data_IF_720052531974
#
_entry.id   IF_720052531974
#
_cell.length_a   1.000
_cell.length_b   1.000
_cell.length_c   1.000
_cell.angle_alpha   90.00
_cell.angle_beta   90.00
_cell.angle_gamma   90.00
#
_symmetry.space_group_name_H-M   'P 1'
#
loop_
_entity.id
_entity.type
_entity.pdbx_description
1 polymer ?
#
# COMPACT_ATOMS: atom_id res chain seq x y z
N UNK A 1 -10.56 32.53 -22.09
CA UNK A 1 -10.61 31.10 -22.16
C UNK A 1 -11.26 30.71 -22.79
N UNK A 2 -12.50 30.03 -22.54
CA UNK A 2 -13.96 29.55 -23.25
C UNK A 2 -13.56 28.80 -24.07
N UNK A 3 -12.97 29.39 -25.75
CA UNK A 3 -12.73 28.60 -26.27
C UNK A 3 -11.54 27.76 -26.59
N UNK A 4 -10.58 27.88 -25.29
CA UNK A 4 -9.16 26.87 -25.46
C UNK A 4 -10.14 25.58 -24.43
N UNK A 5 -11.01 25.98 -23.47
CA UNK A 5 -11.50 25.03 -22.25
C UNK A 5 -11.94 23.79 -23.02
N UNK A 6 -13.17 24.09 -24.15
CA UNK A 6 -14.24 23.34 -25.09
C UNK A 6 -13.14 22.64 -25.73
N UNK A 7 -12.28 22.37 -26.11
CA UNK A 7 -11.40 21.13 -26.88
C UNK A 7 -10.14 20.88 -26.33
N UNK A 8 -10.71 20.58 -24.99
CA UNK A 8 -9.33 19.29 -24.28
C UNK A 8 -9.87 18.29 -24.01
N UNK A 9 -8.76 17.55 -24.18
CA UNK A 9 -8.86 16.23 -23.29
C UNK A 9 -8.73 15.80 -22.02
N UNK A 10 -9.03 14.86 -21.06
CA UNK A 10 -8.76 15.33 -19.62
C UNK A 10 -8.42 13.57 -19.62
N UNK A 11 -7.39 13.18 -18.81
CA UNK A 11 -7.01 11.62 -18.77
C UNK A 11 -6.44 12.05 -17.04
N UNK A 12 -7.56 10.77 -16.49
CA UNK A 12 -7.13 10.23 -14.88
C UNK A 12 -7.21 9.19 -14.81
N UNK A 13 -5.94 8.85 -13.81
CA UNK A 13 -5.71 8.36 -13.62
C UNK A 13 -6.01 7.68 -11.51
N UNK A 14 -6.17 6.21 -11.45
CA UNK A 14 -6.34 6.38 -9.79
C UNK A 14 -4.81 5.28 -9.67
N UNK A 15 -4.36 5.66 -8.85
CA UNK A 15 -3.22 5.12 -8.85
C UNK A 15 -2.68 4.17 -7.05
N UNK A 16 -3.38 3.00 -7.34
CA UNK A 16 -2.89 2.60 -5.96
C UNK A 16 -1.44 1.44 -5.47
N UNK A 17 -1.58 1.68 -4.57
CA UNK A 17 0.22 1.45 -4.41
C UNK A 17 -0.31 0.81 -2.75
N UNK A 18 0.84 -0.39 -2.39
CA UNK A 18 1.06 -1.09 -1.36
C UNK A 18 2.95 -1.46 -1.12
N UNK A 19 3.07 -0.60 -0.42
CA UNK A 19 4.42 -0.78 0.16
C UNK A 19 5.16 -1.05 1.38
N UNK A 20 5.72 -2.33 1.17
CA UNK A 20 6.06 -2.87 2.65
C UNK A 20 7.72 -2.89 2.40
N UNK A 21 8.06 -1.96 3.66
CA UNK A 21 9.09 -1.78 3.88
C UNK A 21 9.70 -2.58 5.20
N UNK A 22 10.63 -3.15 5.24
CA UNK A 22 11.29 -4.16 6.19
C UNK A 22 12.26 -3.37 6.70
N UNK A 23 12.11 -3.11 8.02
CA UNK A 23 12.77 -2.58 9.17
C UNK A 23 14.01 -3.51 9.38
N UNK A 24 14.95 -3.19 9.35
CA UNK A 24 16.28 -4.10 9.47
C UNK A 24 16.90 -3.45 11.01
N UNK A 25 17.36 -4.57 11.94
CA UNK A 25 18.14 -4.02 12.90
C UNK A 25 19.72 -3.05 12.75
N UNK A 26 19.50 -2.02 12.80
CA UNK A 26 21.20 -1.73 12.40
C UNK A 26 21.69 -0.85 13.82
N UNK A 27 22.91 -0.58 13.62
CA UNK A 27 23.79 0.35 14.53
C UNK A 27 23.31 1.14 15.06
N UNK A 28 22.42 2.20 13.83
CA UNK A 28 21.91 3.64 14.02
C UNK A 28 20.57 3.56 14.08
N UNK A 29 19.90 4.24 14.87
CA UNK A 29 18.37 4.73 14.69
C UNK A 29 18.21 5.50 13.52
N UNK A 30 17.05 4.91 12.69
CA UNK A 30 16.68 5.12 12.01
C UNK A 30 15.34 5.88 11.79
N UNK A 31 14.69 7.23 11.51
CA UNK A 31 13.51 8.03 11.89
C UNK A 31 12.61 6.56 10.47
N UNK A 32 11.20 7.52 10.96
CA UNK A 32 10.49 6.26 9.98
C UNK A 32 9.78 7.73 9.27
N UNK A 33 10.63 9.19 8.69
CA UNK A 33 10.37 9.92 7.90
C UNK A 33 11.34 8.93 7.14
N UNK A 34 13.10 8.84 7.04
CA UNK A 34 13.65 8.48 6.36
C UNK A 34 13.63 7.25 4.87
N UNK A 35 13.01 6.11 6.09
CA UNK A 35 12.21 5.20 5.05
C UNK A 35 11.19 5.27 4.37
N UNK A 36 10.59 6.03 4.78
CA UNK A 36 9.06 6.29 3.78
C UNK A 36 9.40 7.35 2.84
N UNK A 37 9.84 8.09 2.72
CA UNK A 37 10.88 9.10 1.43
C UNK A 37 12.02 7.84 0.55
N UNK A 38 12.42 7.18 1.23
CA UNK A 38 12.99 5.85 0.55
C UNK A 38 12.18 5.40 -0.10
N UNK A 39 11.28 4.46 0.69
CA UNK A 39 10.37 4.34 -0.25
C UNK A 39 9.53 4.84 -1.66
N UNK A 40 9.41 5.93 -1.33
CA UNK A 40 8.67 6.65 -2.25
C UNK A 40 9.31 7.07 -3.23
N UNK A 41 10.85 7.36 -3.17
CA UNK A 41 12.39 7.11 -4.32
C UNK A 41 12.65 5.91 -4.86
N UNK A 42 12.10 4.75 -4.55
CA UNK A 42 12.24 3.67 -4.75
C UNK A 42 10.79 3.51 -6.11
N UNK A 43 9.68 3.84 -5.47
CA UNK A 43 8.33 3.82 -6.03
C UNK A 43 8.33 4.44 -7.39
N UNK A 44 8.67 5.80 -7.41
CA UNK A 44 8.91 7.42 -8.41
C UNK A 44 9.99 7.15 -8.63
N UNK A 45 10.90 5.71 -9.03
CA UNK A 45 11.65 5.56 -10.26
C UNK A 45 10.99 4.30 -11.03
N UNK A 46 10.26 3.25 -10.26
CA UNK A 46 9.37 2.75 -10.88
C UNK A 46 8.15 3.19 -12.21
N UNK A 47 7.50 3.87 -11.38
CA UNK A 47 6.30 4.70 -11.69
C UNK A 47 6.81 5.16 -13.06
N UNK A 48 8.26 6.04 -12.84
CA UNK A 48 8.19 6.75 -14.02
C UNK A 48 8.80 5.94 -15.54
N UNK A 49 8.89 4.79 -14.89
CA UNK A 49 9.65 3.48 -16.00
C UNK A 49 8.12 2.63 -16.26
N UNK A 50 7.20 2.63 -15.59
CA UNK A 50 5.64 1.95 -15.84
C UNK A 50 5.42 2.77 -17.09
N UNK A 51 4.92 1.54 -17.82
CA UNK A 51 3.93 1.61 -19.23
C UNK A 51 2.68 1.90 -18.74
N UNK A 52 1.55 2.92 -19.37
CA UNK A 52 0.09 3.30 -19.48
C UNK A 52 -0.10 2.39 -20.42
N UNK A 53 -1.32 1.98 -19.52
CA UNK A 53 -3.09 1.96 -21.06
C UNK A 53 -3.61 2.98 -20.33
N UNK A 54 -4.00 3.69 -22.00
CA UNK A 54 -5.15 4.67 -21.48
C UNK A 54 -6.70 3.80 -22.24
N UNK A 55 -8.12 3.91 -21.73
CA UNK A 55 -9.22 3.23 -22.03
C UNK A 55 -9.31 1.75 -22.48
N UNK A 56 -7.94 1.09 -21.59
CA UNK A 56 -7.43 -0.13 -21.73
C UNK A 56 -6.55 -0.63 -22.82
N UNK A 57 -6.16 0.22 -23.02
CA UNK A 57 -5.55 -0.09 -24.59
C UNK A 57 -4.14 0.47 -24.29
N UNK A 58 -2.99 0.10 -24.92
CA UNK A 58 -1.39 0.33 -24.45
C UNK A 58 -1.31 1.04 -25.12
N UNK A 59 -0.80 2.80 -24.28
CA UNK A 59 -0.69 3.95 -24.93
C UNK A 59 0.52 3.98 -26.11
N UNK A 60 0.02 4.46 -27.44
CA UNK A 60 0.78 4.70 -28.43
C UNK A 60 0.77 6.19 -28.22
N UNK A 61 2.31 6.76 -28.79
CA UNK A 61 2.67 8.41 -29.05
C UNK A 61 1.79 9.05 -29.96
N UNK A 62 1.51 8.31 -31.16
CA UNK A 62 0.61 9.15 -32.25
C UNK A 62 -1.03 8.97 -31.66
N UNK A 63 -1.19 8.05 -31.11
CA UNK A 63 -2.81 8.35 -30.74
C UNK A 63 -3.32 9.49 -30.56
N UNK A 64 -4.81 9.94 -31.39
CA UNK A 64 -5.53 10.60 -31.12
C UNK A 64 -6.77 10.51 -30.32
N UNK A 65 -7.33 11.17 -29.37
CA UNK A 65 -8.20 10.76 -28.48
C UNK A 65 -9.53 11.56 -29.19
N UNK A 66 -10.95 11.17 -28.41
CA UNK A 66 -11.81 11.95 -28.55
C UNK A 66 -12.20 13.05 -27.37
N UNK A 67 -12.59 14.41 -28.16
CA UNK A 67 -12.39 16.00 -27.33
C UNK A 67 -13.52 15.83 -26.63
N UNK A 68 -13.18 16.20 -25.64
CA UNK A 68 -14.56 16.27 -25.13
C UNK A 68 -14.84 15.45 -23.46
N UNK A 69 -14.42 13.67 -24.06
CA UNK A 69 -14.11 12.67 -22.59
C UNK A 69 -13.32 13.06 -21.51
N UNK A 70 -13.36 12.37 -20.85
CA UNK A 70 -12.16 11.92 -19.80
C UNK A 70 -12.00 10.48 -20.11
N UNK A 71 -10.49 10.33 -20.50
CA UNK A 71 -9.70 9.15 -20.39
C UNK A 71 -9.39 8.69 -18.91
N UNK A 72 -9.55 7.62 -19.38
CA UNK A 72 -8.90 6.38 -18.04
C UNK A 72 -7.94 6.08 -17.68
N UNK A 73 -6.45 6.18 -17.21
CA UNK A 73 -5.10 5.82 -17.47
C UNK A 73 -4.81 5.14 -16.38
N UNK A 74 -4.09 3.69 -16.74
CA UNK A 74 -3.57 2.70 -15.84
C UNK A 74 -2.10 2.62 -15.71
N UNK A 75 -1.18 2.32 -14.69
CA UNK A 75 -0.05 2.60 -14.75
C UNK A 75 0.51 0.87 -14.58
N UNK A 76 0.59 0.51 -15.58
CA UNK A 76 1.69 -1.31 -15.63
C UNK A 76 2.93 -1.02 -14.90
N UNK A 77 3.27 -1.13 -13.78
CA UNK A 77 4.26 -1.37 -13.00
C UNK A 77 5.24 -2.30 -13.37
N UNK A 78 6.66 -2.57 -13.54
CA UNK A 78 7.01 -3.68 -13.42
C UNK A 78 6.97 -4.59 -12.71
N UNK A 79 6.91 -6.63 -12.28
CA UNK A 79 6.77 -7.68 -11.74
C UNK A 79 8.01 -7.34 -10.91
N UNK A 80 8.29 -7.00 -9.87
CA UNK A 80 9.74 -6.48 -9.15
C UNK A 80 10.07 -7.32 -7.85
N UNK A 81 9.42 -8.90 -8.48
CA UNK A 81 9.78 -10.01 -7.46
C UNK A 81 11.67 -10.07 -6.52
N UNK A 82 12.45 -10.12 -7.95
CA UNK A 82 13.67 -10.19 -7.48
C UNK A 82 14.70 -9.17 -6.63
N UNK A 83 13.91 -8.36 -6.07
CA UNK A 83 14.29 -6.65 -5.64
C UNK A 83 14.45 -7.36 -4.14
N UNK A 84 13.29 -7.88 -3.56
CA UNK A 84 12.68 -8.60 -2.38
C UNK A 84 13.68 -9.10 -1.89
N UNK A 85 13.93 -10.31 -2.52
CA UNK A 85 14.64 -11.73 -2.47
C UNK A 85 16.23 -11.37 -1.99
N UNK A 86 16.72 -10.37 -2.57
CA UNK A 86 18.06 -10.54 -2.43
C UNK A 86 18.60 -9.52 -0.63
N UNK A 87 17.83 -8.68 -0.54
CA UNK A 87 18.31 -7.80 0.50
C UNK A 87 18.13 -8.94 1.84
N UNK A 88 17.20 -9.57 1.94
CA UNK A 88 16.35 -10.94 2.53
C UNK A 88 18.10 -11.51 3.42
N UNK A 89 18.99 -11.79 2.90
CA UNK A 89 19.96 -12.95 2.49
C UNK A 89 21.29 -12.42 3.79
N UNK A 90 21.04 -11.07 4.45
CA UNK A 90 22.16 -10.57 5.36
C UNK A 90 21.64 -9.62 6.76
N UNK A 91 20.61 -9.23 6.75
CA UNK A 91 20.15 -8.16 7.52
C UNK A 91 18.93 -9.01 9.07
N UNK A 92 19.13 -9.28 10.11
CA UNK A 92 17.98 -9.40 10.86
C UNK A 92 16.84 -7.94 10.91
N UNK A 93 15.33 -8.46 10.72
CA UNK A 93 14.51 -7.95 10.19
C UNK A 93 13.54 -7.68 11.48
N UNK A 94 13.72 -6.13 12.32
CA UNK A 94 12.77 -6.02 13.72
C UNK A 94 11.31 -5.48 13.59
N UNK A 95 10.63 -5.26 12.26
CA UNK A 95 9.74 -4.86 11.53
C UNK A 95 9.41 -5.01 10.33
N UNK A 96 8.04 -4.41 10.24
CA UNK A 96 7.83 -3.54 9.24
C UNK A 96 6.74 -2.74 8.93
N UNK A 97 7.18 -1.53 8.29
CA UNK A 97 6.38 -0.31 8.02
C UNK A 97 5.38 -1.21 6.06
N UNK A 98 4.06 -0.27 6.71
CA UNK A 98 3.43 -0.53 5.47
C UNK A 98 2.73 0.65 5.29
N UNK A 99 3.66 1.08 4.14
CA UNK A 99 2.51 2.26 3.47
C UNK A 99 1.57 2.01 2.13
N UNK A 100 0.20 2.05 2.13
CA UNK A 100 -0.72 2.01 1.15
C UNK A 100 -1.69 2.78 1.37
N UNK A 101 -2.14 3.18 0.08
CA UNK A 101 -3.44 3.93 -0.23
C UNK A 101 -3.81 4.36 -1.84
N UNK A 102 -4.02 5.41 -2.17
CA UNK A 102 -4.62 5.18 -3.20
C UNK A 102 -3.95 6.50 -3.64
N UNK A 103 -3.96 7.58 -5.33
CA UNK A 103 -3.61 8.49 -5.61
C UNK A 103 -4.71 8.91 -6.52
N UNK A 104 -5.26 9.29 -6.76
CA UNK A 104 -6.20 10.02 -8.10
C UNK A 104 -5.09 11.16 -8.69
N UNK A 105 -5.36 11.48 -9.50
CA UNK A 105 -4.39 12.43 -10.70
C UNK A 105 -5.26 12.78 -11.84
N UNK A 106 -5.56 14.04 -12.09
CA UNK A 106 -5.65 14.66 -13.72
C UNK A 106 -4.79 15.41 -14.43
N UNK A 107 -4.57 14.98 -15.82
CA UNK A 107 -3.80 15.50 -16.98
C UNK A 107 -4.71 16.55 -17.86
N UNK A 108 -4.32 18.00 -18.31
CA UNK A 108 -5.37 18.29 -19.27
C UNK A 108 -4.73 18.31 -20.34
N UNK A 109 -4.76 17.93 -21.42
CA UNK A 109 -4.16 18.29 -22.35
C UNK A 109 -4.71 18.67 -24.09
N UNK A 110 -4.31 19.40 -24.46
CA UNK A 110 -4.82 19.79 -25.75
C UNK A 110 -4.78 18.95 -26.93
N UNK A 111 -5.60 19.10 -28.18
CA UNK A 111 -5.30 18.66 -29.09
C UNK A 111 -4.45 18.21 -30.58
N UNK A 112 -3.15 18.84 -29.82
CA UNK A 112 -1.89 18.79 -30.51
C UNK A 112 -0.92 18.38 -29.51
N UNK A 113 -0.65 18.55 -28.66
CA UNK A 113 0.23 18.10 -27.48
C UNK A 113 -0.20 16.61 -27.48
N UNK A 114 1.35 15.78 -27.33
CA UNK A 114 1.04 14.40 -27.51
C UNK A 114 0.65 13.68 -25.92
N UNK A 115 -0.17 12.69 -26.06
CA UNK A 115 -0.47 12.02 -24.88
C UNK A 115 0.46 11.36 -24.01
N UNK A 116 1.72 11.48 -24.34
CA UNK A 116 2.98 10.76 -23.70
C UNK A 116 3.41 12.01 -22.60
N UNK A 117 3.01 13.48 -22.80
CA UNK A 117 2.64 14.27 -21.89
C UNK A 117 2.19 14.18 -20.82
N UNK A 118 1.08 14.24 -21.10
CA UNK A 118 -0.25 13.82 -19.91
C UNK A 118 -0.10 12.73 -18.78
N UNK A 119 0.21 11.73 -19.65
CA UNK A 119 1.40 10.33 -19.03
C UNK A 119 2.19 10.50 -18.17
N UNK A 120 3.37 11.62 -18.89
CA UNK A 120 4.13 12.22 -17.88
C UNK A 120 3.73 13.02 -16.28
N UNK A 121 2.98 14.02 -17.02
CA UNK A 121 2.37 14.89 -15.88
C UNK A 121 1.67 14.24 -14.89
N UNK A 122 0.86 13.56 -15.65
CA UNK A 122 0.12 12.04 -14.29
C UNK A 122 1.07 11.86 -13.33
N UNK A 123 2.39 11.07 -13.62
CA UNK A 123 3.53 10.60 -13.00
C UNK A 123 4.00 11.62 -12.08
N UNK A 124 4.47 12.55 -12.58
CA UNK A 124 4.96 13.66 -11.90
C UNK A 124 4.17 14.02 -10.82
N UNK A 125 2.83 14.34 -11.04
CA UNK A 125 1.78 14.66 -10.27
C UNK A 125 1.33 13.49 -8.84
N UNK A 126 1.33 11.99 -9.05
CA UNK A 126 1.47 10.96 -8.02
C UNK A 126 2.92 11.15 -7.34
N UNK A 127 3.82 11.41 -7.62
CA UNK A 127 5.10 11.65 -7.08
C UNK A 127 5.10 12.80 -6.26
N UNK A 128 4.52 13.58 -6.61
CA UNK A 128 4.69 15.06 -6.18
C UNK A 128 3.75 14.98 -4.79
N UNK A 129 2.54 14.22 -5.13
CA UNK A 129 1.36 14.27 -3.61
C UNK A 129 1.77 13.12 -2.91
N UNK A 130 2.56 11.69 -3.58
CA UNK A 130 3.37 11.04 -2.32
C UNK A 130 4.35 11.43 -1.67
N UNK A 131 4.95 12.96 -1.81
CA UNK A 131 6.27 13.71 -1.27
C UNK A 131 5.27 14.33 -0.10
N UNK A 132 4.36 15.66 -0.74
CA UNK A 132 3.83 16.70 -0.18
C UNK A 132 3.13 16.05 0.58
N UNK A 133 2.50 15.36 0.88
CA UNK A 133 1.40 14.79 2.02
C UNK A 133 2.39 13.88 3.28
N UNK A 134 3.94 12.89 3.00
CA UNK A 134 4.69 13.50 4.08
C UNK A 134 5.19 14.57 4.45
N UNK A 135 5.71 15.55 3.19
CA UNK A 135 6.19 17.00 4.09
C UNK A 135 4.80 17.18 4.75
N UNK A 136 4.04 17.81 4.51
CA UNK A 136 3.01 18.20 5.30
C UNK A 136 3.37 17.45 7.17
N UNK A 137 2.95 16.50 6.50
CA UNK A 137 3.22 15.43 8.39
C UNK A 137 4.56 15.56 8.75
N UNK A 138 5.52 15.89 8.18
CA UNK A 138 6.70 16.20 9.59
C UNK A 138 6.83 17.49 9.48
N UNK A 139 6.39 18.80 8.64
CA UNK A 139 6.07 20.14 9.36
C UNK A 139 5.36 20.25 10.55
N UNK A 140 4.18 19.41 10.54
CA UNK A 140 3.30 18.91 11.15
C UNK A 140 3.74 18.63 12.60
N UNK A 141 4.38 17.94 12.54
CA UNK A 141 5.19 17.00 13.65
C UNK A 141 6.38 17.76 14.33
N UNK A 142 7.42 18.96 13.30
CA UNK A 142 7.99 19.82 13.71
C UNK A 142 7.79 20.94 14.68
N UNK A 143 6.25 21.00 14.26
CA UNK A 143 5.67 22.38 14.91
C UNK A 143 4.98 21.80 15.87
N UNK A 144 5.22 20.43 16.73
CA UNK A 144 4.71 20.04 17.72
C UNK A 144 5.89 19.79 19.03
N UNK A 145 6.67 19.89 18.39
CA UNK A 145 8.19 19.94 19.26
C UNK A 145 8.63 20.93 20.12
N UNK A 146 8.10 21.85 18.82
CA UNK A 146 8.72 23.80 19.43
C UNK A 146 7.54 24.33 20.39
N UNK A 147 6.58 24.27 20.46
CA UNK A 147 5.57 24.27 21.53
C UNK A 147 5.02 23.68 22.70
N UNK A 148 6.75 23.37 23.38
CA UNK A 148 6.39 22.63 24.60
C UNK A 148 6.82 23.60 25.87
N UNK A 149 5.86 23.99 25.86
CA UNK A 149 6.03 25.07 27.18
C UNK A 149 5.45 24.70 28.40
N UNK A 150 6.24 24.57 29.84
CA UNK A 150 6.15 23.88 31.07
C UNK A 150 4.97 23.21 30.94
N UNK A 151 4.88 22.44 30.93
CA UNK A 151 4.15 20.49 32.18
C UNK A 151 4.88 20.00 32.75
N UNK A 152 5.25 19.74 33.95
CA UNK A 152 5.79 18.56 34.70
C UNK A 152 4.90 17.52 34.71
N UNK A 153 5.43 16.20 35.11
CA UNK A 153 5.06 14.86 34.87
C UNK A 153 4.11 14.48 35.47
N UNK A 154 3.25 14.11 34.66
CA UNK A 154 2.89 12.62 34.92
C UNK A 154 1.66 12.26 34.01
N UNK A 155 1.87 11.13 32.65
CA UNK A 155 0.86 9.78 32.73
C UNK A 155 1.11 9.04 31.64
N UNK A 156 2.19 7.70 31.94
CA UNK A 156 2.86 6.41 31.28
C UNK A 156 1.77 6.09 30.15
N UNK A 157 0.54 6.71 29.75
CA UNK A 157 -0.47 5.89 29.00
C UNK A 157 -1.18 7.04 27.65
N UNK A 158 -0.67 7.59 27.41
CA UNK A 158 -0.63 8.98 26.32
C UNK A 158 -0.59 7.95 25.07
N UNK A 159 -2.12 7.82 24.13
CA UNK A 159 -1.77 7.61 23.29
C UNK A 159 -0.73 8.85 22.10
N UNK A 160 0.36 8.78 21.87
CA UNK A 160 1.05 9.71 21.09
C UNK A 160 0.74 9.83 19.72
N UNK A 161 0.47 11.32 19.78
CA UNK A 161 -0.67 11.89 18.68
C UNK A 161 0.36 11.55 17.68
N UNK A 162 -0.39 11.27 16.49
CA UNK A 162 0.13 10.88 14.80
C UNK A 162 1.59 11.46 14.65
N UNK A 163 1.47 12.15 14.60
CA UNK A 163 2.74 13.15 14.00
C UNK A 163 4.14 13.26 14.50
N UNK A 164 4.10 12.87 15.68
CA UNK A 164 5.13 12.90 16.34
C UNK A 164 5.85 11.36 16.25
N UNK A 165 5.16 10.52 15.72
CA UNK A 165 5.79 9.42 15.69
C UNK A 165 6.85 9.20 14.64
N UNK A 166 6.25 10.30 13.56
CA UNK A 166 7.49 10.17 12.36
C UNK A 166 8.65 10.77 12.57
N UNK A 167 9.49 11.43 13.95
CA UNK A 167 10.52 11.59 14.55
C UNK A 167 11.20 10.42 14.99
N UNK A 168 10.14 9.32 15.52
CA UNK A 168 10.38 8.62 16.58
C UNK A 168 11.74 7.58 16.27
N UNK A 169 13.20 7.10 16.76
CA UNK A 169 13.61 5.65 16.44
C UNK A 169 12.76 5.01 16.84
N UNK A 170 12.62 3.83 15.37
CA UNK A 170 11.98 2.44 15.13
C UNK A 170 12.64 1.41 15.90
N UNK A 171 13.37 0.96 16.10
CA UNK A 171 14.07 0.08 17.13
C UNK A 171 13.43 0.66 18.79
N UNK A 172 12.62 1.31 19.14
CA UNK A 172 12.42 2.07 20.37
C UNK A 172 10.80 1.42 20.28
N UNK A 173 10.49 1.40 19.16
CA UNK A 173 8.78 1.14 18.77
C UNK A 173 8.74 -0.42 19.09
N UNK A 174 8.23 -1.06 20.39
CA UNK A 174 7.52 -2.44 20.20
C UNK A 174 5.72 -2.30 20.19
N UNK A 175 5.23 -1.59 19.97
CA UNK A 175 3.86 -1.42 19.77
C UNK A 175 3.42 -1.26 18.43
N UNK A 176 2.16 -1.64 18.15
CA UNK A 176 1.55 -1.35 16.62
C UNK A 176 1.27 -0.08 16.20
N UNK A 177 1.94 0.50 15.48
CA UNK A 177 1.12 2.30 15.15
C UNK A 177 0.77 2.55 14.11
N UNK A 178 -0.16 3.17 13.71
CA UNK A 178 -0.85 3.21 13.06
C UNK A 178 -1.19 4.94 12.49
N UNK A 179 -1.33 6.08 11.31
CA UNK A 179 -1.01 7.24 11.08
C UNK A 179 -1.65 7.08 9.35
N UNK A 180 -2.96 8.19 9.37
CA UNK A 180 -3.59 8.30 8.30
C UNK A 180 -2.72 9.13 7.52
N UNK A 181 -2.50 9.51 6.35
CA UNK A 181 -1.84 10.55 5.18
C UNK A 181 -3.12 11.70 5.19
N UNK A 182 -2.10 13.06 5.06
CA UNK A 182 -3.66 14.17 4.44
C UNK A 182 -3.91 13.51 3.29
N UNK A 183 -5.76 13.59 3.13
CA UNK A 183 -6.37 13.67 2.25
C UNK A 183 -5.91 13.86 0.71
N UNK A 184 -6.44 13.93 -0.48
CA UNK A 184 -6.44 14.85 -1.56
C UNK A 184 -8.09 15.59 -1.82
N UNK A 185 -8.21 16.61 -1.99
CA UNK A 185 -9.14 16.98 -2.51
C UNK A 185 -9.30 17.59 -3.47
N UNK A 186 -10.27 17.57 -4.50
CA UNK A 186 -10.32 18.44 -5.61
C UNK A 186 -11.70 19.76 -5.75
N UNK A 187 -11.36 20.89 -6.26
CA UNK A 187 -12.38 21.51 -6.32
C UNK A 187 -12.59 22.24 -7.71
N UNK A 188 -14.26 22.33 -7.77
CA UNK A 188 -13.84 22.69 -8.80
C UNK A 188 -13.94 23.60 -9.38
N UNK A 189 -13.00 24.60 -10.73
CA UNK A 189 -12.48 25.46 -10.64
C UNK A 189 -13.65 26.33 -11.99
N UNK A 190 -13.05 25.86 -13.27
CA UNK A 190 -13.65 26.43 -14.84
C UNK A 190 -13.79 25.51 -14.91
N UNK A 191 -14.62 25.24 -16.10
CA UNK A 191 -15.08 24.29 -17.44
C UNK A 191 -14.39 22.95 -16.96
N UNK A 192 -15.24 22.39 -15.92
CA UNK A 192 -14.75 21.11 -15.31
C UNK A 192 -12.76 20.85 -15.10
N UNK A 193 -11.89 21.45 -15.05
CA UNK A 193 -10.76 21.83 -14.40
C UNK A 193 -11.02 21.60 -13.01
N UNK A 194 -10.60 20.73 -11.95
CA UNK A 194 -10.00 21.04 -10.63
C UNK A 194 -9.04 21.42 -10.25
N UNK A 195 -8.71 22.30 -8.95
CA UNK A 195 -7.42 22.76 -7.94
C UNK A 195 -7.59 21.60 -7.12
N UNK A 196 -6.64 21.34 -6.67
CA UNK A 196 -6.13 20.22 -5.73
C UNK A 196 -5.24 21.00 -4.42
N UNK A 197 -5.92 20.16 -3.30
CA UNK A 197 -5.09 20.45 -2.22
C UNK A 197 -5.48 18.96 -1.40
N UNK A 198 -5.16 19.61 -0.09
CA UNK A 198 -4.67 18.59 1.31
C UNK A 198 -5.44 18.95 2.11
N UNK A 199 -6.63 17.74 2.97
CA UNK A 199 -7.03 18.14 4.22
C UNK A 199 -6.79 17.07 5.08
N UNK A 200 -5.26 17.52 6.44
CA UNK A 200 -5.17 16.76 7.37
C UNK A 200 -6.56 15.68 7.80
N UNK A 201 -5.97 14.54 8.62
CA UNK A 201 -7.34 13.58 9.29
C UNK A 201 -8.12 14.34 10.90
N UNK A 202 -7.21 15.82 11.12
CA UNK A 202 -8.38 16.81 12.00
C UNK A 202 -9.06 17.70 11.70
N UNK A 203 -8.85 17.99 10.28
CA UNK A 203 -9.12 19.13 9.55
C UNK A 203 -10.69 19.12 9.16
N UNK A 204 -11.17 19.90 8.75
CA UNK A 204 -12.51 19.98 8.17
C UNK A 204 -12.62 20.59 6.87
N UNK A 205 -14.07 20.60 6.14
CA UNK A 205 -14.20 21.48 4.48
C UNK A 205 -14.42 22.96 4.94
N UNK A 206 -14.68 23.36 5.80
CA UNK A 206 -14.62 24.39 5.84
C UNK A 206 -12.97 25.12 5.97
N UNK A 207 -11.88 24.34 6.63
CA UNK A 207 -10.26 24.92 6.35
C UNK A 207 -10.22 25.52 5.22
N UNK A 208 -10.62 24.00 4.39
CA UNK A 208 -10.46 23.66 3.09
C UNK A 208 -10.59 25.67 2.50
N UNK A 209 -11.81 25.59 2.39
CA UNK A 209 -12.90 27.13 1.69
C UNK A 209 -12.11 27.91 2.23
N UNK A 210 -11.20 28.64 3.51
CA UNK A 210 -10.57 29.47 4.29
C UNK A 210 -9.11 29.16 3.49
N UNK A 211 -8.53 28.38 3.40
CA UNK A 211 -7.31 28.13 2.28
C UNK A 211 -7.08 29.11 1.05
N UNK A 212 -8.42 28.32 0.18
CA UNK A 212 -8.60 28.79 -1.01
C UNK A 212 -8.85 30.36 -1.15
N UNK A 213 -9.68 30.79 -0.41
CA UNK A 213 -10.13 32.38 -0.08
C UNK A 213 -9.06 33.13 0.08
N UNK A 214 -8.14 32.39 0.69
CA UNK A 214 -6.84 33.19 0.66
C UNK A 214 -5.85 33.54 -0.40
N UNK A 215 -5.76 32.07 -0.83
CA UNK A 215 -4.87 31.74 -1.91
C UNK A 215 -4.95 31.91 -3.20
N UNK A 216 -6.60 32.20 -3.67
CA UNK A 216 -6.84 32.92 -4.83
C UNK A 216 -7.55 34.01 -4.63
N UNK A 217 -7.66 34.89 -3.04
CA UNK A 217 -7.94 36.05 -2.67
C UNK A 217 -9.00 36.74 -3.61
N UNK A 218 -10.25 36.08 -3.45
CA UNK A 218 -11.31 36.16 -4.31
C UNK A 218 -12.47 35.04 -3.41
N UNK A 219 -13.67 35.66 -3.53
CA UNK A 219 -14.78 34.89 -2.58
C UNK A 219 -15.53 34.21 -3.56
N UNK A 220 -15.33 32.85 -2.91
CA UNK A 220 -15.77 31.93 -4.27
C UNK A 220 -16.75 31.58 -4.37
N UNK A 221 -18.09 31.60 -5.06
CA UNK A 221 -19.17 31.09 -5.45
C UNK A 221 -19.55 29.87 -4.30
N UNK A 222 -20.40 29.91 -3.77
CA UNK A 222 -20.84 28.16 -2.88
C UNK A 222 -20.91 27.36 -3.50
N UNK A 223 -19.76 26.45 -3.41
CA UNK A 223 -19.33 25.16 -4.50
C UNK A 223 -19.71 23.93 -3.39
N UNK A 224 -19.44 24.33 -2.26
CA UNK A 224 -19.82 22.97 -1.35
C UNK A 224 -20.28 21.82 -1.76
N UNK A 225 -21.61 22.15 -2.25
CA UNK A 225 -21.73 21.01 -3.21
C UNK A 225 -21.44 20.18 -4.27
N UNK A 226 -19.81 20.40 -4.45
CA UNK A 226 -19.61 19.72 -5.95
C UNK A 226 -17.70 19.41 -5.68
N UNK A 227 -17.62 19.65 -4.55
CA UNK A 227 -16.16 19.27 -3.96
C UNK A 227 -15.85 17.53 -4.52
N UNK A 228 -14.68 17.11 -4.73
CA UNK A 228 -14.58 16.35 -4.75
C UNK A 228 -13.39 15.16 -3.68
N UNK A 229 -13.74 13.99 -2.77
CA UNK A 229 -12.60 13.03 -2.08
C UNK A 229 -12.43 12.51 -2.82
N UNK A 230 -11.73 11.80 -4.05
CA UNK A 230 -11.62 11.16 -5.36
C UNK A 230 -10.70 9.44 -4.45
N UNK A 231 -10.36 9.82 -3.10
CA UNK A 231 -9.25 8.54 -2.87
C UNK A 231 -10.72 8.13 -1.88
N UNK A 232 -11.40 8.67 -1.62
CA UNK A 232 -12.24 7.76 -0.46
C UNK A 232 -13.13 6.84 -1.42
N UNK A 233 -13.46 6.63 -2.42
CA UNK A 233 -14.18 5.66 -3.31
C UNK A 233 -13.20 4.60 -3.61
N UNK A 234 -11.60 4.76 -3.09
CA UNK A 234 -10.68 3.77 -3.75
C UNK A 234 -11.41 2.33 -2.28
N UNK A 235 -10.94 1.01 -2.77
CA UNK A 235 -11.53 0.16 -1.95
C UNK A 235 -10.37 -0.26 -1.13
N UNK A 236 -10.90 -0.51 0.29
CA UNK A 236 -10.29 -0.07 1.66
C UNK A 236 -9.32 -1.34 1.42
N UNK A 237 -7.99 -1.46 1.05
CA UNK A 237 -7.17 -2.95 0.27
C UNK A 237 -7.31 -3.45 2.09
N UNK A 238 -7.79 -4.84 1.58
CA UNK A 238 -8.62 -5.38 2.58
C UNK A 238 -7.58 -6.37 3.38
N UNK A 239 -7.96 -5.63 4.73
CA UNK A 239 -7.79 -5.89 6.23
C UNK A 239 -7.58 -7.51 6.78
N UNK A 240 -7.48 -8.61 5.60
CA UNK A 240 -7.71 -9.45 5.67
C UNK A 240 -7.16 -10.48 4.69
N UNK A 241 -6.12 -10.82 5.19
CA UNK A 241 -4.76 -12.18 4.49
C UNK A 241 -4.08 -11.70 4.98
N UNK A 242 -2.94 -10.98 5.24
CA UNK A 242 -2.17 -10.83 5.72
C UNK A 242 -1.74 -11.45 7.20
N UNK A 243 -1.42 -12.82 7.25
CA UNK A 243 -0.76 -13.15 8.54
C UNK A 243 -0.12 -12.45 9.60
N UNK A 244 -0.30 -11.96 10.83
CA UNK A 244 0.47 -11.52 11.44
C UNK A 244 2.27 -11.34 11.32
N UNK A 245 3.12 -10.52 11.58
CA UNK A 245 4.57 -11.15 11.47
C UNK A 245 4.70 -11.82 12.30
N UNK A 246 4.66 -12.11 13.43
CA UNK A 246 4.91 -13.36 14.17
C UNK A 246 4.60 -14.92 13.73
N UNK A 247 3.28 -15.04 12.57
CA UNK A 247 3.46 -16.29 11.77
C UNK A 247 4.53 -16.39 10.24
N UNK A 248 5.15 -15.19 10.22
CA UNK A 248 6.54 -15.08 9.28
C UNK A 248 7.73 -15.66 9.77
N UNK A 249 7.80 -14.94 11.54
CA UNK A 249 8.76 -14.77 12.15
C UNK A 249 9.79 -16.17 12.64
N UNK A 250 9.20 -17.17 12.44
CA UNK A 250 9.49 -18.48 13.26
C UNK A 250 10.68 -18.93 12.04
N UNK A 251 11.44 -19.05 12.52
CA UNK A 251 13.27 -19.95 11.98
C UNK A 251 12.86 -20.70 10.96
N UNK A 252 13.22 -20.90 9.88
CA UNK A 252 13.10 -22.05 9.03
C UNK A 252 14.01 -23.17 9.49
N UNK A 253 14.63 -22.61 10.81
CA UNK A 253 15.53 -23.90 11.17
C UNK A 253 14.72 -25.18 12.36
N UNK A 254 13.55 -25.10 12.31
CA UNK A 254 12.95 -25.00 13.56
C UNK A 254 11.64 -26.09 12.72
N UNK A 255 11.63 -26.02 11.16
CA UNK A 255 10.78 -26.97 10.25
C UNK A 255 11.43 -28.79 10.97
N UNK A 256 10.70 -29.55 11.28
CA UNK A 256 10.67 -30.82 12.03
C UNK A 256 11.24 -31.79 10.42
N UNK A 257 12.74 -32.13 10.14
CA UNK A 257 13.49 -32.97 9.71
C UNK A 257 12.34 -33.86 9.96
N UNK A 258 12.41 -34.32 8.79
CA UNK A 258 11.93 -35.81 8.51
C UNK A 258 13.36 -37.02 8.12
N UNK A 259 14.02 -37.09 9.07
CA UNK A 259 15.18 -37.89 8.99
C UNK A 259 14.87 -39.19 9.08
N UNK A 260 15.22 -39.61 8.02
CA UNK A 260 14.76 -41.32 7.91
C UNK A 260 15.98 -42.25 8.42
N UNK A 261 15.85 -43.14 9.66
CA UNK A 261 16.37 -43.97 10.04
C UNK A 261 18.12 -43.86 10.18
N UNK A 262 18.30 -44.45 11.17
CA UNK A 262 19.89 -45.16 12.12
C UNK A 262 21.00 -43.71 12.47
N UNK A 263 21.19 -43.66 13.63
CA UNK A 263 21.64 -45.21 14.22
C UNK A 263 22.08 -44.36 15.83
N UNK A 264 21.71 -45.32 16.81
CA UNK A 264 22.27 -45.26 18.18
C UNK A 264 22.74 -44.15 18.79
N UNK A 265 21.85 -43.53 19.66
CA UNK A 265 22.74 -43.90 20.91
C UNK A 265 21.49 -43.79 22.43
N UNK A 266 21.95 -44.49 23.75
CA UNK A 266 21.50 -44.66 24.58
C UNK A 266 21.49 -43.65 25.83
N UNK A 267 20.18 -42.85 26.35
CA UNK A 267 20.34 -42.25 27.78
C UNK A 267 18.66 -41.74 27.79
N UNK A 268 17.71 -41.56 29.06
CA UNK A 268 17.50 -41.77 30.12
C UNK A 268 18.35 -40.53 30.90
N UNK A 269 17.52 -39.52 31.73
CA UNK A 269 16.05 -40.13 31.84
C UNK A 269 15.15 -39.06 32.16
N UNK A 270 13.42 -39.50 32.90
CA UNK A 270 12.64 -38.13 33.40
C UNK A 270 13.44 -37.18 33.99
N UNK A 271 12.54 -36.24 35.06
CA UNK A 271 11.32 -36.13 34.94
C UNK A 271 10.78 -34.52 33.77
N UNK A 272 9.56 -34.19 33.72
CA UNK A 272 7.94 -33.91 34.43
C UNK A 272 6.87 -33.76 32.94
N UNK A 273 5.84 -33.53 33.63
CA UNK A 273 4.21 -33.31 32.64
C UNK A 273 3.44 -32.13 33.27
N UNK A 274 2.43 -32.16 32.58
CA UNK A 274 1.41 -31.35 32.72
C UNK A 274 0.56 -31.24 31.62
N UNK A 275 -0.56 -32.18 32.10
CA UNK A 275 -1.75 -32.46 30.46
C UNK A 275 -2.07 -30.98 30.20
N UNK A 276 -2.23 -30.90 28.77
CA UNK A 276 -3.61 -29.98 28.05
C UNK A 276 -4.10 -30.73 26.97
N UNK A 277 -4.96 -31.15 27.25
CA UNK A 277 -5.99 -31.82 25.88
C UNK A 277 -6.11 -31.18 25.05
N UNK A 278 -5.84 -31.06 23.93
CA UNK A 278 -6.61 -30.66 22.23
C UNK A 278 -6.08 -32.15 21.74
N UNK A 279 -7.29 -31.74 21.04
CA UNK A 279 -7.53 -33.05 19.81
C UNK A 279 -7.62 -32.73 18.67
N UNK A 280 -6.50 -33.29 17.82
CA UNK A 280 -5.87 -32.18 16.76
C UNK A 280 -6.74 -33.13 16.16
N UNK A 281 -7.53 -32.90 14.79
CA UNK A 281 -8.53 -33.15 13.69
C UNK A 281 -7.63 -34.01 12.30
N UNK A 282 -6.20 -33.31 11.94
CA UNK A 282 -5.48 -33.61 11.07
C UNK A 282 -5.46 -34.78 10.62
N UNK A 283 -6.33 -35.86 11.46
CA UNK A 283 -5.63 -37.21 10.81
C UNK A 283 -6.86 -37.79 10.25
N UNK A 284 -7.84 -36.90 9.93
CA UNK A 284 -9.06 -37.13 9.27
C UNK A 284 -8.97 -36.93 7.78
N UNK A 285 -8.78 -36.03 7.48
CA UNK A 285 -9.12 -35.37 6.05
C UNK A 285 -7.69 -36.64 5.60
N UNK A 286 -6.56 -36.62 5.50
CA UNK A 286 -5.86 -37.45 5.47
C UNK A 286 -6.06 -39.24 4.91
N UNK A 287 -6.85 -39.76 5.91
CA UNK A 287 -7.28 -40.72 5.91
C UNK A 287 -8.45 -41.17 4.47
N UNK A 288 -8.97 -39.28 4.36
CA UNK A 288 -10.18 -39.52 3.16
C UNK A 288 -9.53 -39.65 2.03
N UNK A 289 -8.48 -38.36 2.08
CA UNK A 289 -7.77 -38.64 0.88
C UNK A 289 -7.35 -39.82 0.24
N UNK A 290 -6.55 -40.80 0.99
CA UNK A 290 -6.58 -42.17 0.58
C UNK A 290 -7.50 -42.60 0.21
N UNK A 291 -8.44 -42.96 0.75
CA UNK A 291 -9.61 -43.66 0.53
C UNK A 291 -10.35 -43.38 -1.06
N UNK A 292 -10.48 -41.87 -1.06
CA UNK A 292 -10.47 -41.54 -2.40
C UNK A 292 -9.83 -41.77 -3.52
N UNK A 293 -8.64 -41.65 -3.22
CA UNK A 293 -7.65 -42.37 -4.70
C UNK A 293 -7.53 -43.67 -4.55
N UNK A 294 -7.73 -45.15 -3.60
CA UNK A 294 -7.90 -46.37 -3.66
C UNK A 294 -9.49 -46.59 -4.47
N UNK A 295 -10.31 -45.78 -4.22
CA UNK A 295 -11.72 -45.95 -4.62
C UNK A 295 -11.64 -45.71 -6.28
N UNK A 296 -10.93 -44.44 -6.37
CA UNK A 296 -10.74 -44.05 -8.12
C UNK A 296 -10.27 -45.23 -8.35
N UNK A 297 -8.76 -45.77 -8.07
CA UNK A 297 -8.21 -46.72 -9.03
C UNK A 297 -8.62 -48.05 -9.45
N UNK A 298 -9.81 -48.65 -7.96
CA UNK A 298 -10.63 -49.66 -7.83
C UNK A 298 -11.59 -49.71 -9.50
N UNK A 299 -12.42 -48.12 -8.91
CA UNK A 299 -13.11 -48.01 -10.10
C UNK A 299 -12.81 -47.84 -11.48
N UNK A 300 -11.35 -47.27 -12.03
CA UNK A 300 -10.91 -47.10 -13.01
C UNK A 300 -10.76 -48.71 -13.93
N UNK A 301 -10.38 -49.51 -12.59
CA UNK A 301 -9.54 -50.64 -12.66
C UNK A 301 -11.16 -51.61 -13.24
N UNK A 302 -12.03 -51.53 -12.71
CA UNK A 302 -12.92 -52.15 -13.31
C UNK A 302 -13.97 -51.54 -14.89
N UNK A 303 -14.04 -50.45 -14.70
CA UNK A 303 -14.12 -50.14 -15.91
C UNK A 303 -13.46 -50.40 -16.86
N UNK A 304 -12.03 -50.43 -16.42
CA UNK A 304 -11.36 -50.82 -17.65
C UNK A 304 -11.27 -52.57 -17.95
N UNK A 305 -11.76 -53.54 -17.06
CA UNK A 305 -11.71 -54.43 -17.37
C UNK A 305 -13.24 -55.17 -18.16
N UNK A 306 -13.97 -54.09 -17.68
CA UNK A 306 -15.38 -54.41 -18.58
C UNK A 306 -15.56 -53.72 -19.96
N UNK A 307 -14.61 -52.88 -20.18
CA UNK A 307 -14.48 -52.22 -21.43
C UNK A 307 -13.50 -53.40 -22.59
N UNK A 308 -12.78 -54.04 -21.55
CA UNK A 308 -12.28 -55.04 -22.14
C UNK A 308 -12.92 -56.47 -22.59
N UNK A 309 -13.84 -56.61 -21.96
CA UNK A 309 -14.74 -57.94 -22.03
C UNK A 309 -15.66 -57.65 -22.98
N UNK A 310 -16.06 -56.52 -23.72
CA UNK A 310 -17.04 -56.40 -24.74
C UNK A 310 -16.78 -56.18 -26.03
#
# INVERSE_FOLDING_TARGET
MGKILSTRQAFRCTYDFDLRLPIYQCSSSKRLVDILHHGISIHAKELKGAKALIDGKLANEDEQFDLGGVHDVEFLLPFMEEKYLEVCSQKEITGLLVFSGSVCSYAYSNSKEPSSQALADIKEDIIKSLRSRLDIMCDEADRKSDSKEDRTEESNNQILSGSAVLQLDLQLQRKHCSMSFPRRVFLPWLADIFLCDYIQPSESVEVLMDHFAELMSLEFPSISSKILEPEAEAPALVLSTTKSFQEVSTPYALLPKSDDSLSNQNKAATILRSDQKSTNPAGFDFMIAVLVLVVSVVVGFVVFFVRSSS
#
